data_IF_970653379328
#
_entry.id   IF_970653379328
#
_cell.length_a   1.000
_cell.length_b   1.000
_cell.length_c   1.000
_cell.angle_alpha   90.00
_cell.angle_beta   90.00
_cell.angle_gamma   90.00
#
_symmetry.space_group_name_H-M   'P 1'
#
loop_
_entity.id
_entity.type
_entity.pdbx_description
1 polymer ?
#
# COMPACT_ATOMS: atom_id res chain seq x y z
N UNK A 1 -8.55 9.21 24.61
CA UNK A 1 -6.92 9.64 23.72
C UNK A 1 -7.09 9.98 22.81
N UNK A 2 -7.05 10.52 22.21
CA UNK A 2 -7.08 11.52 20.72
C UNK A 2 -7.11 10.86 19.64
N UNK A 3 -7.99 10.31 18.59
CA UNK A 3 -7.93 9.71 17.86
C UNK A 3 -6.92 10.00 16.82
N UNK A 4 -6.42 11.38 16.61
CA UNK A 4 -5.17 12.10 15.75
C UNK A 4 -3.99 11.68 16.45
N UNK A 5 -4.07 11.24 17.79
CA UNK A 5 -2.21 10.90 18.59
C UNK A 5 -2.87 9.24 17.74
N UNK A 6 -3.34 8.52 18.21
CA UNK A 6 -3.17 7.45 18.09
C UNK A 6 -2.73 6.52 16.48
N UNK A 7 -3.38 7.81 15.40
CA UNK A 7 -2.92 7.54 14.21
C UNK A 7 -1.73 8.13 13.76
N UNK A 8 -0.80 9.32 14.72
CA UNK A 8 0.27 9.77 14.50
C UNK A 8 1.35 8.58 15.08
N UNK A 9 1.22 8.00 16.01
CA UNK A 9 2.21 6.59 16.47
C UNK A 9 2.07 5.36 15.63
N UNK A 10 0.99 4.95 15.12
CA UNK A 10 0.84 4.40 14.36
C UNK A 10 1.72 4.35 12.91
N UNK A 11 1.93 5.54 12.51
CA UNK A 11 2.54 6.20 10.84
C UNK A 11 4.45 5.67 11.71
N UNK A 12 4.52 6.43 12.89
CA UNK A 12 5.92 6.52 13.44
C UNK A 12 6.21 5.26 13.62
N UNK A 13 5.76 4.21 14.00
CA UNK A 13 5.94 2.75 14.29
C UNK A 13 6.24 2.02 13.18
N UNK A 14 5.52 2.21 11.90
CA UNK A 14 5.53 1.72 10.46
C UNK A 14 6.97 2.51 9.73
N UNK A 15 6.95 3.83 9.71
CA UNK A 15 8.05 4.30 9.20
C UNK A 15 9.62 3.78 9.78
N UNK A 16 9.24 3.69 11.07
CA UNK A 16 10.90 3.16 12.22
C UNK A 16 10.47 1.76 11.44
N UNK A 17 9.75 0.67 10.92
CA UNK A 17 10.23 -0.57 10.66
C UNK A 17 9.87 -0.57 9.36
N UNK A 18 10.10 0.44 8.54
CA UNK A 18 10.29 0.40 7.06
C UNK A 18 12.11 0.79 6.82
N UNK A 19 12.25 1.58 7.48
CA UNK A 19 13.70 2.39 7.95
C UNK A 19 14.83 0.54 8.29
N UNK A 20 14.12 0.04 9.32
CA UNK A 20 14.58 -1.03 9.97
C UNK A 20 14.89 -1.98 8.89
N UNK A 21 13.54 -2.28 8.22
CA UNK A 21 14.05 -3.45 7.09
C UNK A 21 15.02 -3.04 5.94
N UNK A 22 14.94 -1.65 5.86
CA UNK A 22 16.27 -1.22 4.66
C UNK A 22 17.86 -1.27 5.22
N UNK A 23 17.81 -1.91 6.12
CA UNK A 23 19.10 -1.95 6.50
C UNK A 23 19.65 -2.86 6.12
N UNK A 24 20.96 -3.00 5.11
CA UNK A 24 21.79 -3.54 3.79
C UNK A 24 22.55 -4.31 5.10
N UNK A 25 21.90 -5.50 5.08
CA UNK A 25 22.81 -7.03 5.06
C UNK A 25 24.21 -7.23 4.63
N UNK A 26 25.21 -7.05 5.21
CA UNK A 26 26.58 -6.51 4.53
C UNK A 26 26.89 -8.10 4.36
N UNK A 27 26.64 -9.07 5.14
CA UNK A 27 27.38 -10.53 5.49
C UNK A 27 27.16 -11.35 4.72
N UNK A 28 26.14 -11.54 3.98
CA UNK A 28 25.77 -12.71 2.74
C UNK A 28 27.02 -12.91 1.39
N UNK A 29 27.37 -12.17 0.71
CA UNK A 29 28.60 -12.08 0.08
C UNK A 29 30.07 -12.61 0.77
N UNK A 30 30.25 -12.33 1.57
CA UNK A 30 31.30 -12.63 2.06
C UNK A 30 31.27 -14.46 3.02
N UNK A 31 30.23 -14.58 3.34
CA UNK A 31 30.10 -15.78 3.88
C UNK A 31 29.61 -17.03 2.11
N UNK A 32 28.93 -16.49 1.53
CA UNK A 32 29.14 -17.62 -0.15
C UNK A 32 30.26 -17.65 -0.37
N UNK A 33 31.34 -16.29 0.00
CA UNK A 33 33.02 -17.08 -0.57
C UNK A 33 33.66 -17.67 -0.26
N UNK A 34 32.94 -17.83 1.12
CA UNK A 34 34.17 -18.68 1.84
C UNK A 34 33.43 -20.01 1.97
N UNK A 35 32.43 -20.59 1.75
CA UNK A 35 31.53 -21.51 1.75
C UNK A 35 32.28 -21.90 0.39
N UNK A 36 32.62 -21.18 -1.34
CA UNK A 36 32.60 -22.06 -2.56
C UNK A 36 33.79 -22.26 -2.21
N UNK A 37 35.46 -21.32 -1.52
CA UNK A 37 36.42 -21.96 -0.90
C UNK A 37 36.63 -22.82 -0.38
N UNK A 38 36.12 -23.38 0.85
CA UNK A 38 35.67 -24.59 1.26
C UNK A 38 35.46 -25.82 0.26
N UNK A 39 34.53 -25.66 -0.33
CA UNK A 39 33.98 -26.81 -1.29
C UNK A 39 34.52 -26.82 -2.44
N UNK A 40 35.31 -26.65 -2.90
CA UNK A 40 35.95 -26.13 -4.04
C UNK A 40 37.64 -26.92 -3.24
N UNK A 41 38.09 -26.54 -2.65
CA UNK A 41 39.04 -27.51 -1.69
C UNK A 41 38.99 -28.64 -2.09
N UNK A 42 37.30 -29.26 -0.97
CA UNK A 42 37.34 -30.78 -0.79
C UNK A 42 37.33 -31.49 -2.58
N UNK A 43 36.76 -30.71 -3.06
CA UNK A 43 36.65 -31.35 -4.46
C UNK A 43 38.03 -31.16 -5.10
N UNK A 44 39.18 -30.26 -5.20
CA UNK A 44 40.52 -30.63 -5.08
C UNK A 44 41.16 -31.51 -4.48
N UNK A 45 40.85 -31.62 -3.28
CA UNK A 45 41.40 -32.74 -2.69
C UNK A 45 40.88 -34.29 -2.61
N UNK A 46 39.20 -34.57 -3.34
CA UNK A 46 38.81 -36.03 -4.24
C UNK A 46 39.48 -36.10 -5.09
N UNK A 47 39.45 -34.95 -5.66
CA UNK A 47 40.70 -35.52 -7.69
C UNK A 47 42.48 -36.04 -7.34
N UNK A 48 42.61 -35.07 -6.20
CA UNK A 48 44.28 -36.02 -5.70
C UNK A 48 43.99 -37.13 -5.23
N UNK A 49 42.90 -37.32 -4.24
CA UNK A 49 43.20 -38.93 -4.08
C UNK A 49 42.45 -39.39 -4.95
N UNK A 50 41.63 -39.55 -5.66
CA UNK A 50 40.97 -40.22 -7.07
C UNK A 50 42.60 -40.70 -7.63
N UNK A 51 43.31 -39.96 -7.80
CA UNK A 51 44.62 -40.48 -8.56
C UNK A 51 46.05 -40.78 -7.19
N UNK A 52 45.39 -41.25 -6.16
CA UNK A 52 46.48 -41.77 -4.96
C UNK A 52 47.64 -40.93 -4.85
N UNK A 53 47.28 -39.25 -4.81
CA UNK A 53 48.12 -38.42 -4.51
C UNK A 53 47.54 -37.80 -3.05
N UNK A 54 47.95 -38.06 -2.10
CA UNK A 54 47.40 -37.99 -0.47
C UNK A 54 48.59 -36.28 0.19
N UNK A 55 49.94 -35.86 -0.78
CA UNK A 55 50.47 -35.31 -0.16
C UNK A 55 50.58 -33.82 -1.20
N UNK A 56 50.59 -33.98 -1.82
CA UNK A 56 49.82 -32.29 -2.61
C UNK A 56 49.41 -31.63 -2.24
N UNK A 57 49.82 -30.15 -2.49
CA UNK A 57 49.06 -29.78 -2.08
C UNK A 57 47.87 -28.81 -3.23
N UNK A 58 46.68 -28.71 -2.61
CA UNK A 58 45.39 -27.63 -3.08
C UNK A 58 45.75 -25.90 -2.95
N UNK A 59 46.78 -25.57 -4.33
CA UNK A 59 46.89 -23.88 -4.17
C UNK A 59 45.67 -23.25 -3.07
N UNK A 60 46.14 -21.32 -2.80
CA UNK A 60 44.67 -20.90 -2.13
C UNK A 60 43.78 -20.43 -3.51
N UNK A 61 42.47 -21.39 -3.14
CA UNK A 61 41.48 -20.90 -4.31
C UNK A 61 41.43 -19.38 -4.19
N UNK A 62 41.45 -19.20 -5.66
CA UNK A 62 41.21 -17.71 -6.00
C UNK A 62 39.99 -17.03 -6.25
N UNK A 63 39.28 -15.84 -5.95
CA UNK A 63 38.06 -15.62 -6.74
C UNK A 63 38.76 -14.57 -7.41
N UNK A 64 37.96 -14.71 -9.05
CA UNK A 64 38.65 -14.24 -9.97
C UNK A 64 37.60 -13.67 -10.19
N UNK A 65 36.20 -13.03 -9.79
CA UNK A 65 34.74 -12.65 -10.58
C UNK A 65 34.18 -12.90 -9.07
N UNK A 66 33.21 -12.40 -8.72
CA UNK A 66 31.82 -12.15 -7.88
C UNK A 66 31.06 -13.94 -7.53
N UNK A 67 31.40 -14.46 -8.71
CA UNK A 67 30.93 -15.76 -8.65
C UNK A 67 32.13 -16.50 -9.65
N UNK A 68 33.11 -16.22 -9.61
CA UNK A 68 34.30 -17.10 -10.64
C UNK A 68 35.50 -17.29 -9.71
N UNK A 69 35.33 -18.56 -9.57
CA UNK A 69 36.63 -19.26 -8.75
C UNK A 69 37.64 -20.10 -9.19
N UNK A 70 38.77 -20.25 -9.02
CA UNK A 70 39.52 -21.20 -9.26
C UNK A 70 40.44 -21.77 -8.47
N UNK A 71 40.58 -22.99 -8.68
CA UNK A 71 41.33 -24.18 -7.90
C UNK A 71 42.78 -24.22 -9.00
N UNK A 72 44.02 -24.72 -8.32
CA UNK A 72 45.25 -25.17 -8.92
C UNK A 72 45.97 -25.97 -8.14
N UNK A 73 47.12 -26.52 -8.22
CA UNK A 73 47.59 -27.40 -7.33
C UNK A 73 49.02 -27.27 -7.62
N UNK A 74 49.92 -27.72 -6.32
CA UNK A 74 50.85 -27.51 -6.29
C UNK A 74 52.15 -28.90 -7.51
N UNK A 75 51.33 -29.86 -7.86
CA UNK A 75 51.90 -30.91 -8.44
C UNK A 75 50.84 -31.07 -9.74
N UNK A 76 51.27 -31.45 -10.68
CA UNK A 76 50.25 -31.79 -11.75
C UNK A 76 49.63 -33.08 -11.89
N UNK A 77 48.02 -32.57 -12.18
CA UNK A 77 47.09 -33.43 -12.03
C UNK A 77 46.23 -34.17 -13.44
N UNK A 78 46.53 -35.87 -13.29
CA UNK A 78 45.61 -36.52 -14.28
C UNK A 78 44.46 -36.32 -13.29
N UNK A 79 43.15 -37.03 -14.81
CA UNK A 79 42.07 -37.54 -13.58
C UNK A 79 40.88 -37.85 -14.57
N UNK A 80 39.87 -38.18 -14.62
CA UNK A 80 38.71 -38.45 -15.67
C UNK A 80 37.23 -37.46 -15.20
N UNK A 81 37.59 -36.54 -16.43
CA UNK A 81 36.04 -35.84 -16.33
C UNK A 81 35.11 -36.18 -15.32
N UNK A 82 34.44 -37.13 -16.07
CA UNK A 82 33.31 -37.49 -14.98
C UNK A 82 33.58 -37.62 -13.49
N UNK A 83 34.44 -37.82 -12.85
CA UNK A 83 34.79 -37.41 -11.78
C UNK A 83 35.37 -36.27 -11.00
N UNK A 84 35.35 -35.01 -11.54
CA UNK A 84 35.40 -34.08 -11.46
C UNK A 84 33.88 -33.45 -11.53
N UNK A 85 33.14 -34.01 -12.35
CA UNK A 85 31.99 -33.58 -12.48
C UNK A 85 30.70 -34.12 -11.35
N UNK A 86 31.18 -35.26 -11.08
CA UNK A 86 30.51 -35.98 -9.65
C UNK A 86 31.53 -35.38 -7.95
N UNK A 87 32.26 -35.37 -8.18
CA UNK A 87 33.42 -34.50 -6.74
C UNK A 87 32.24 -32.86 -6.70
N UNK A 88 32.38 -32.16 -8.20
CA UNK A 88 31.40 -30.73 -7.65
C UNK A 88 30.32 -30.90 -7.37
N UNK A 89 29.65 -31.71 -8.07
CA UNK A 89 27.96 -31.57 -7.79
C UNK A 89 27.59 -32.31 -6.51
N UNK A 90 28.35 -33.49 -5.93
CA UNK A 90 28.40 -33.64 -4.67
C UNK A 90 28.53 -32.48 -3.48
N UNK A 91 29.79 -31.64 -4.29
CA UNK A 91 30.32 -30.63 -2.97
C UNK A 91 29.37 -30.14 -2.69
N UNK A 92 28.62 -29.02 -4.28
CA UNK A 92 27.82 -27.84 -4.26
C UNK A 92 26.74 -28.67 -3.77
N UNK A 93 25.99 -29.33 -3.48
CA UNK A 93 25.03 -29.62 -3.00
C UNK A 93 24.74 -29.76 -1.34
N UNK A 94 26.10 -30.67 -1.09
CA UNK A 94 26.45 -30.67 0.52
C UNK A 94 26.19 -28.53 1.20
N UNK A 95 27.11 -28.12 0.17
CA UNK A 95 27.33 -26.83 0.82
C UNK A 95 26.02 -25.92 0.66
N UNK A 96 25.12 -26.41 0.43
CA UNK A 96 23.82 -24.98 -0.16
C UNK A 96 24.39 -23.94 -1.36
N UNK A 97 25.04 -24.30 -1.92
CA UNK A 97 25.27 -23.20 -3.54
C UNK A 97 24.23 -23.62 -4.27
N UNK A 98 24.41 -22.66 -5.31
CA UNK A 98 23.60 -22.56 -6.68
C UNK A 98 24.20 -23.74 -7.29
N UNK A 99 22.81 -24.91 -7.63
CA UNK A 99 23.20 -25.45 -8.43
C UNK A 99 23.28 -25.28 -9.89
N UNK A 100 23.41 -24.25 -10.25
CA UNK A 100 23.30 -23.83 -11.96
C UNK A 100 24.96 -23.08 -11.78
N UNK A 101 25.76 -24.27 -12.66
CA UNK A 101 27.17 -23.48 -12.83
C UNK A 101 27.57 -24.38 -14.20
N UNK A 102 28.78 -23.09 -14.66
CA UNK A 102 30.05 -23.70 -15.31
C UNK A 102 31.18 -24.08 -15.19
N UNK A 103 31.86 -25.06 -15.57
CA UNK A 103 33.37 -25.60 -15.20
C UNK A 103 34.01 -25.36 -16.08
N UNK A 104 35.28 -25.18 -16.60
CA UNK A 104 36.28 -24.57 -17.06
C UNK A 104 37.75 -24.67 -16.77
N UNK A 105 38.67 -26.20 -17.41
CA UNK A 105 39.56 -26.64 -17.20
C UNK A 105 40.33 -25.91 -18.39
N UNK A 106 41.27 -25.51 -17.83
CA UNK A 106 42.33 -24.52 -18.85
C UNK A 106 43.94 -25.09 -18.55
N UNK A 107 44.59 -25.29 -19.65
CA UNK A 107 45.74 -25.55 -19.18
C UNK A 107 46.85 -24.29 -19.21
N UNK A 108 47.62 -24.64 -17.92
CA UNK A 108 48.82 -23.72 -17.91
C UNK A 108 49.39 -22.52 -18.24
N UNK A 109 49.84 -22.94 -19.66
CA UNK A 109 50.68 -22.70 -20.68
C UNK A 109 50.36 -21.60 -21.55
N UNK A 110 49.22 -21.56 -21.72
CA UNK A 110 48.35 -21.13 -23.37
C UNK A 110 47.09 -20.53 -22.83
N UNK A 111 46.67 -21.07 -21.36
CA UNK A 111 44.93 -20.20 -20.68
C UNK A 111 44.17 -21.30 -21.59
N UNK A 112 44.35 -21.81 -22.65
CA UNK A 112 43.09 -22.83 -23.94
C UNK A 112 42.15 -24.01 -22.91
N UNK A 113 41.36 -23.81 -22.97
CA UNK A 113 40.09 -24.72 -22.44
C UNK A 113 40.53 -26.28 -22.86
N UNK A 114 41.05 -27.20 -21.69
CA UNK A 114 40.86 -28.41 -22.12
C UNK A 114 40.09 -29.43 -21.90
N UNK A 115 38.86 -28.31 -21.02
CA UNK A 115 37.74 -29.37 -20.83
C UNK A 115 36.84 -28.24 -20.19
N UNK A 116 35.54 -28.15 -20.76
CA UNK A 116 34.43 -27.50 -20.24
C UNK A 116 32.94 -28.09 -20.20
N UNK A 117 32.13 -27.60 -18.96
CA UNK A 117 30.92 -28.25 -18.92
C UNK A 117 29.97 -27.28 -18.07
N UNK A 118 28.67 -27.71 -18.21
CA UNK A 118 27.63 -26.85 -17.61
C UNK A 118 26.49 -27.77 -17.30
N UNK A 119 26.57 -27.10 -15.74
CA UNK A 119 25.09 -28.29 -15.05
C UNK A 119 23.76 -27.00 -14.95
N UNK A 120 22.74 -27.28 -15.01
CA UNK A 120 21.82 -26.33 -14.59
C UNK A 120 20.52 -27.78 -14.15
N UNK A 121 19.87 -26.54 -13.23
CA UNK A 121 18.38 -27.42 -12.45
C UNK A 121 17.49 -27.97 -13.54
N UNK A 122 17.48 -27.22 -14.91
CA UNK A 122 17.15 -27.94 -16.18
C UNK A 122 17.66 -28.88 -16.02
N UNK A 123 17.63 -30.29 -16.13
CA UNK A 123 18.54 -31.47 -16.61
C UNK A 123 18.24 -31.19 -18.06
N UNK A 124 17.62 -31.11 -19.07
CA UNK A 124 17.75 -31.04 -20.34
C UNK A 124 18.57 -29.52 -20.52
N UNK A 125 19.06 -29.01 -20.08
CA UNK A 125 19.79 -27.48 -20.55
C UNK A 125 21.61 -28.14 -19.35
N UNK A 126 21.60 -29.58 -19.37
CA UNK A 126 23.09 -29.52 -18.75
C UNK A 126 23.69 -30.00 -20.37
N UNK A 127 24.82 -29.77 -19.89
CA UNK A 127 25.70 -30.22 -21.23
C UNK A 127 27.54 -30.57 -20.45
N UNK A 128 27.40 -31.65 -20.72
CA UNK A 128 28.72 -32.68 -20.52
C UNK A 128 29.62 -33.06 -22.07
N UNK A 129 30.31 -33.04 -22.24
CA UNK A 129 31.31 -32.99 -23.32
C UNK A 129 31.88 -34.38 -22.77
N UNK A 130 32.51 -34.79 -23.78
CA UNK A 130 33.52 -36.28 -23.40
C UNK A 130 33.44 -36.89 -21.96
N UNK A 131 32.73 -37.44 -21.65
CA UNK A 131 32.14 -38.24 -20.74
C UNK A 131 33.25 -39.49 -21.07
N UNK A 132 34.14 -39.99 -20.27
CA UNK A 132 34.93 -40.91 -20.31
C UNK A 132 35.94 -41.17 -20.73
N UNK A 133 36.75 -40.02 -20.94
CA UNK A 133 37.45 -39.32 -21.55
C UNK A 133 39.01 -39.22 -20.82
N UNK A 134 40.23 -39.77 -20.31
CA UNK A 134 40.95 -39.64 -19.33
C UNK A 134 41.53 -38.17 -19.91
N UNK A 135 42.35 -36.97 -18.70
CA UNK A 135 42.87 -36.10 -18.89
C UNK A 135 44.00 -36.47 -18.78
N UNK A 136 45.27 -36.13 -19.65
CA UNK A 136 46.49 -36.76 -19.01
C UNK A 136 47.37 -36.08 -17.92
N UNK A 137 48.23 -36.14 -16.96
CA UNK A 137 49.21 -35.37 -16.23
C UNK A 137 49.67 -34.17 -16.46
N UNK A 138 48.74 -33.13 -16.63
CA UNK A 138 49.59 -31.76 -16.77
C UNK A 138 49.43 -30.70 -15.58
N UNK A 139 49.62 -29.75 -16.01
CA UNK A 139 49.33 -28.93 -15.18
C UNK A 139 47.60 -27.84 -15.87
N UNK A 140 46.89 -27.86 -15.01
CA UNK A 140 45.58 -27.38 -14.88
C UNK A 140 45.22 -26.25 -13.58
N UNK A 141 44.64 -25.59 -14.69
CA UNK A 141 43.50 -24.59 -13.62
C UNK A 141 42.06 -25.04 -13.93
N UNK A 142 41.45 -25.04 -12.57
CA UNK A 142 39.92 -25.06 -12.75
C UNK A 142 39.12 -24.14 -12.61
N UNK A 143 38.39 -23.43 -13.34
CA UNK A 143 36.98 -22.53 -12.69
C UNK A 143 36.46 -23.12 -13.28
N UNK A 144 35.53 -22.48 -11.82
CA UNK A 144 33.93 -22.12 -11.44
C UNK A 144 33.39 -21.39 -11.48
N UNK A 145 32.27 -20.64 -12.49
CA UNK A 145 31.38 -20.00 -12.21
C UNK A 145 29.89 -20.50 -12.08
N UNK A 146 29.59 -19.47 -10.76
CA UNK A 146 28.32 -19.66 -10.76
C UNK A 146 27.21 -18.91 -11.29
N UNK A 147 26.63 -19.51 -11.99
CA UNK A 147 25.68 -18.88 -13.12
C UNK A 147 24.29 -17.82 -12.60
N UNK A 148 23.59 -18.75 -11.65
CA UNK A 148 22.89 -17.69 -10.78
C UNK A 148 23.51 -17.73 -9.17
N UNK A 149 24.04 -16.19 -9.29
CA UNK A 149 24.45 -15.86 -8.39
C UNK A 149 22.61 -15.66 -7.40
N UNK A 150 23.01 -16.02 -5.99
CA UNK A 150 20.79 -15.17 -5.72
C UNK A 150 21.07 -13.69 -5.21
N UNK A 151 21.13 -13.18 -6.52
CA UNK A 151 19.95 -12.28 -6.34
C UNK A 151 19.02 -12.51 -5.25
N UNK A 152 19.27 -11.88 -4.17
CA UNK A 152 18.34 -12.11 -3.05
C UNK A 152 16.91 -12.12 -3.48
N UNK A 153 15.85 -13.24 -3.96
CA UNK A 153 14.53 -12.83 -4.53
C UNK A 153 14.10 -11.89 -3.55
N UNK A 154 14.12 -11.03 -4.05
CA UNK A 154 13.22 -9.67 -3.16
C UNK A 154 11.38 -10.12 -2.31
N UNK A 155 11.96 -10.16 -1.19
CA UNK A 155 11.51 -10.41 0.14
C UNK A 155 11.39 -9.01 0.27
N UNK A 156 11.90 -7.77 -0.12
CA UNK A 156 11.36 -6.51 0.16
C UNK A 156 10.52 -5.77 -0.50
N UNK A 157 9.82 -6.61 -1.64
CA UNK A 157 8.39 -6.47 -2.30
C UNK A 157 7.19 -6.56 -1.50
N UNK A 158 7.21 -7.89 -1.04
CA UNK A 158 6.13 -8.46 -0.38
C UNK A 158 5.54 -7.31 1.26
N UNK A 159 7.14 -6.35 1.93
CA UNK A 159 7.14 -5.70 3.34
C UNK A 159 6.70 -4.63 2.43
N UNK A 160 6.83 -4.44 1.04
CA UNK A 160 5.73 -2.76 0.70
C UNK A 160 4.35 -3.09 0.15
N UNK A 161 3.82 -4.57 -0.40
CA UNK A 161 2.96 -4.50 -0.59
C UNK A 161 1.61 -4.77 0.51
N UNK A 162 2.09 -5.33 1.24
CA UNK A 162 1.19 -5.55 2.71
C UNK A 162 0.64 -4.06 3.75
N UNK A 163 1.28 -3.12 3.80
CA UNK A 163 1.28 -1.87 4.07
C UNK A 163 0.26 -1.59 2.95
N UNK A 164 0.83 -0.93 1.65
CA UNK A 164 -0.35 -0.33 0.53
C UNK A 164 -1.69 -1.34 1.08
N UNK A 165 -1.94 -2.74 0.76
CA UNK A 165 -3.05 -3.26 1.16
C UNK A 165 -3.99 -2.85 2.83
N UNK A 166 -3.12 -2.88 3.56
CA UNK A 166 -3.77 -2.53 4.81
C UNK A 166 -4.49 -0.83 4.91
N UNK A 167 -3.44 0.22 4.45
CA UNK A 167 -4.25 1.55 3.86
C UNK A 167 -5.31 1.99 3.11
N UNK A 168 -4.74 1.18 1.95
CA UNK A 168 -6.43 1.00 1.35
C UNK A 168 -7.63 0.33 1.37
N UNK A 169 -7.47 -0.75 2.40
CA UNK A 169 -8.48 -1.35 3.26
C UNK A 169 -9.26 -0.11 4.55
N UNK A 170 -7.99 0.58 4.97
CA UNK A 170 -8.40 1.33 6.04
C UNK A 170 -9.07 3.15 5.17
N UNK A 171 -8.53 3.21 3.93
CA UNK A 171 -9.14 4.47 3.15
C UNK A 171 -10.30 4.19 2.82
N UNK A 172 -10.48 2.91 2.22
CA UNK A 172 -12.18 2.23 1.97
C UNK A 172 -13.04 2.58 2.60
N UNK A 173 -12.47 2.12 4.30
CA UNK A 173 -13.65 1.56 5.41
C UNK A 173 -13.83 3.69 6.11
N UNK A 174 -12.77 4.44 5.95
CA UNK A 174 -13.20 5.70 5.73
C UNK A 174 -14.69 6.68 4.92
N UNK A 175 -14.15 5.95 4.09
CA UNK A 175 -14.87 6.59 2.88
C UNK A 175 -16.50 6.08 2.70
N UNK A 176 -16.41 4.93 3.29
CA UNK A 176 -17.85 4.05 3.96
C UNK A 176 -18.66 4.66 5.52
N UNK A 177 -17.46 5.06 6.11
CA UNK A 177 -18.23 5.82 7.53
C UNK A 177 -18.85 7.27 6.63
N UNK A 178 -17.93 8.50 5.70
CA UNK A 178 -17.99 9.33 5.50
C UNK A 178 -20.25 9.61 4.44
N UNK A 179 -19.81 8.34 3.85
CA UNK A 179 -21.18 8.37 3.32
C UNK A 179 -22.47 8.02 4.40
N UNK A 180 -21.81 7.14 5.03
CA UNK A 180 -23.23 6.59 6.46
C UNK A 180 -23.64 7.73 7.20
N UNK A 181 -22.07 8.61 7.53
CA UNK A 181 -22.88 9.92 8.40
C UNK A 181 -23.32 11.06 7.23
N UNK A 182 -23.26 11.38 6.31
CA UNK A 182 -24.00 12.02 4.96
C UNK A 182 -25.59 11.69 4.95
N UNK A 183 -25.12 10.58 5.25
CA UNK A 183 -27.45 9.78 5.08
C UNK A 183 -27.91 9.81 6.58
N UNK A 184 -27.66 9.65 7.69
CA UNK A 184 -28.21 9.86 8.68
C UNK A 184 -28.47 10.97 9.15
N UNK A 185 -27.97 12.49 8.67
CA UNK A 185 -28.38 13.83 8.42
C UNK A 185 -29.64 14.28 7.61
N UNK A 186 -30.25 13.47 6.68
CA UNK A 186 -31.38 13.73 6.32
C UNK A 186 -32.74 13.09 6.17
N UNK A 187 -32.61 12.04 7.91
CA UNK A 187 -33.78 12.13 8.66
C UNK A 187 -34.36 13.60 9.45
N UNK A 188 -34.27 14.47 8.73
CA UNK A 188 -34.60 15.90 9.23
C UNK A 188 -36.31 16.06 9.29
N UNK A 189 -36.77 16.44 10.29
CA UNK A 189 -37.96 16.51 11.16
C UNK A 189 -38.48 17.90 9.77
N UNK A 190 -39.12 17.20 8.91
CA UNK A 190 -40.06 19.09 7.86
C UNK A 190 -41.04 18.92 8.74
N UNK A 191 -41.38 20.07 8.72
CA UNK A 191 -42.99 20.00 9.22
C UNK A 191 -43.77 20.43 7.72
N UNK A 192 -44.96 19.56 7.74
CA UNK A 192 -46.21 19.73 6.72
C UNK A 192 -46.83 20.96 6.56
N UNK A 193 -47.08 22.11 5.67
CA UNK A 193 -47.38 23.33 5.80
C UNK A 193 -48.31 23.32 4.78
N UNK A 194 -49.49 22.93 4.71
CA UNK A 194 -50.43 22.90 3.10
C UNK A 194 -49.58 22.17 2.68
N UNK A 195 -49.59 22.53 1.04
CA UNK A 195 -48.85 21.77 0.34
C UNK A 195 -47.32 21.85 -0.04
N UNK A 196 -47.08 22.40 1.03
CA UNK A 196 -45.38 22.76 1.14
C UNK A 196 -44.63 21.78 2.67
N UNK A 197 -43.37 21.36 2.38
CA UNK A 197 -42.61 20.87 2.90
C UNK A 197 -41.67 22.22 3.59
N UNK A 198 -41.61 22.04 5.08
CA UNK A 198 -40.75 22.78 5.87
C UNK A 198 -39.73 22.22 6.32
N UNK A 199 -38.65 22.51 5.93
CA UNK A 199 -36.90 22.80 6.23
C UNK A 199 -36.75 23.51 7.24
N UNK A 200 -36.93 23.37 8.55
CA UNK A 200 -36.39 24.73 9.18
C UNK A 200 -34.74 24.26 9.63
N UNK A 201 -34.41 23.53 9.57
CA UNK A 201 -32.50 23.92 10.00
C UNK A 201 -31.92 23.89 8.26
N UNK A 202 -32.58 23.39 7.55
CA UNK A 202 -32.10 24.22 5.84
C UNK A 202 -32.29 25.22 5.30
N UNK A 203 -33.14 25.81 6.48
CA UNK A 203 -34.37 27.13 6.04
C UNK A 203 -34.66 27.24 4.55
N UNK A 204 -35.51 26.54 4.09
CA UNK A 204 -35.98 25.98 2.67
C UNK A 204 -37.58 25.76 2.60
N UNK A 205 -38.48 25.67 2.02
CA UNK A 205 -39.90 25.17 1.63
C UNK A 205 -39.23 24.57 0.28
N UNK A 206 -40.04 23.09 0.68
CA UNK A 206 -40.46 22.40 -1.32
C UNK A 206 -41.31 22.29 -1.43
N UNK A 207 -42.30 22.47 -2.74
CA UNK A 207 -43.33 22.07 -3.15
C UNK A 207 -43.27 21.89 -4.83
N UNK A 208 -43.94 20.76 -4.66
CA UNK A 208 -43.65 19.97 -6.02
C UNK A 208 -43.01 20.08 -6.67
N UNK A 209 -41.42 19.24 -5.68
CA UNK A 209 -40.25 19.46 -6.67
C UNK A 209 -39.14 21.01 -6.78
N UNK A 210 -40.20 22.40 -6.39
CA UNK A 210 -39.83 22.90 -6.51
C UNK A 210 -39.00 23.83 -5.20
N UNK A 211 -37.77 24.45 -5.14
CA UNK A 211 -36.84 24.81 -3.92
C UNK A 211 -37.06 26.03 -3.79
N UNK A 212 -37.62 26.77 -2.30
CA UNK A 212 -37.58 28.07 -2.23
C UNK A 212 -36.56 28.09 -0.80
N UNK A 213 -35.69 29.04 -1.19
CA UNK A 213 -34.94 29.61 0.19
C UNK A 213 -35.28 30.76 0.90
N UNK A 214 -35.53 30.37 2.18
CA UNK A 214 -36.02 31.24 2.88
C UNK A 214 -34.11 31.81 3.65
N UNK A 215 -34.74 33.07 3.77
CA UNK A 215 -33.32 33.83 4.85
C UNK A 215 -33.38 33.21 6.24
N UNK A 216 -32.74 33.42 7.27
CA UNK A 216 -32.75 32.75 8.67
C UNK A 216 -33.87 33.76 9.47
N UNK A 217 -34.52 34.95 9.36
CA UNK A 217 -35.39 35.30 9.76
C UNK A 217 -36.54 35.15 8.98
N UNK A 218 -36.57 35.21 7.79
CA UNK A 218 -38.19 34.63 7.65
C UNK A 218 -38.49 32.92 7.83
N UNK A 219 -37.30 31.90 7.93
CA UNK A 219 -37.32 30.94 8.91
C UNK A 219 -38.04 30.96 10.40
N UNK A 220 -37.62 31.55 11.17
CA UNK A 220 -37.97 31.86 12.30
C UNK A 220 -39.32 32.43 12.42
N UNK A 221 -39.51 33.06 11.70
CA UNK A 221 -41.12 33.85 11.39
C UNK A 221 -41.95 32.79 10.80
N UNK A 222 -41.42 32.05 10.11
CA UNK A 222 -42.88 31.05 9.72
C UNK A 222 -43.07 29.98 10.57
N UNK A 223 -41.53 29.51 11.11
CA UNK A 223 -41.50 28.63 12.06
C UNK A 223 -42.65 29.17 13.84
N UNK A 224 -42.32 30.20 14.15
CA UNK A 224 -43.40 30.62 15.26
C UNK A 224 -45.14 30.71 14.30
N UNK A 225 -45.31 31.10 13.14
CA UNK A 225 -46.73 30.75 12.42
C UNK A 225 -47.20 29.55 12.31
N UNK A 226 -46.13 28.24 11.98
CA UNK A 226 -46.97 27.08 11.91
C UNK A 226 -46.89 26.32 13.16
N UNK A 227 -46.41 27.42 14.36
CA UNK A 227 -46.61 26.98 15.81
C UNK A 227 -47.40 26.90 16.42
N UNK A 228 -48.45 28.23 15.69
CA UNK A 228 -49.21 28.72 16.24
C UNK A 228 -50.20 29.10 15.09
N UNK A 229 -50.79 28.48 14.25
CA UNK A 229 -51.77 28.36 12.96
C UNK A 229 -52.92 28.37 13.66
N UNK A 230 -53.64 29.30 12.99
CA UNK A 230 -55.08 29.41 12.99
C UNK A 230 -54.90 30.43 14.12
N UNK A 231 -54.13 31.05 15.04
CA UNK A 231 -54.16 31.78 16.23
C UNK A 231 -53.33 33.38 15.94
N UNK A 232 -53.83 34.13 16.06
CA UNK A 232 -53.61 35.51 16.21
C UNK A 232 -52.24 36.03 16.88
N UNK A 233 -51.32 36.08 16.19
CA UNK A 233 -49.82 36.30 16.74
C UNK A 233 -49.26 38.17 17.11
N UNK A 234 -49.17 38.65 18.21
CA UNK A 234 -49.51 40.19 18.26
C UNK A 234 -47.85 40.84 17.70
N UNK A 235 -48.27 41.85 17.25
CA UNK A 235 -46.72 42.70 16.58
C UNK A 235 -45.47 42.62 17.70
N UNK A 236 -45.78 43.09 18.80
CA UNK A 236 -45.01 43.08 19.59
C UNK A 236 -44.00 41.56 19.89
N UNK A 237 -44.58 40.60 19.65
CA UNK A 237 -44.39 38.60 20.18
C UNK A 237 -43.62 38.50 19.21
N UNK A 238 -44.03 38.60 17.99
CA UNK A 238 -43.15 38.62 16.97
C UNK A 238 -42.10 39.29 16.70
N UNK A 239 -41.81 40.82 16.89
CA UNK A 239 -40.86 41.57 17.39
C UNK A 239 -39.79 41.12 18.30
N UNK A 240 -40.37 40.76 19.37
CA UNK A 240 -39.13 40.35 20.34
C UNK A 240 -38.32 38.90 19.99
N UNK A 241 -39.94 38.44 19.80
CA UNK A 241 -38.99 36.52 19.50
C UNK A 241 -37.67 36.25 18.53
N UNK A 242 -37.57 37.42 17.32
CA UNK A 242 -36.96 37.42 16.15
C UNK A 242 -35.91 38.32 16.08
N UNK A 243 -36.20 39.18 16.88
CA UNK A 243 -35.08 40.41 17.07
C UNK A 243 -34.25 40.63 17.85
N UNK A 244 -35.05 40.77 19.31
CA UNK A 244 -35.28 41.42 21.04
C UNK A 244 -34.15 40.12 21.46
N UNK A 245 -34.71 38.95 21.35
CA UNK A 245 -33.84 37.83 21.67
C UNK A 245 -32.12 37.29 21.11
N UNK A 246 -32.36 37.61 19.59
CA UNK A 246 -31.32 38.04 19.10
C UNK A 246 -30.28 38.78 18.77
N UNK A 247 -29.97 39.90 19.29
CA UNK A 247 -29.24 40.98 19.77
C UNK A 247 -28.68 42.01 18.36
N UNK A 248 -29.98 42.18 17.86
CA UNK A 248 -30.01 42.54 16.40
C UNK A 248 -30.63 43.66 16.22
N UNK A 249 -29.70 45.08 16.38
CA UNK A 249 -30.78 46.16 16.00
C UNK A 249 -30.41 46.59 14.74
N UNK A 250 -31.02 46.86 13.99
CA UNK A 250 -31.85 47.58 12.81
C UNK A 250 -31.72 46.57 11.51
N UNK A 251 -32.35 46.81 10.60
CA UNK A 251 -32.27 46.71 8.96
C UNK A 251 -33.51 46.21 8.46
N UNK A 252 -34.11 46.15 8.70
CA UNK A 252 -35.87 46.29 7.78
C UNK A 252 -37.05 45.83 8.60
N UNK A 253 -38.47 46.20 8.57
CA UNK A 253 -39.64 46.10 9.34
C UNK A 253 -39.90 44.92 9.24
N UNK A 254 -40.98 44.59 10.39
CA UNK A 254 -41.50 42.94 10.15
C UNK A 254 -42.70 42.88 8.98
N UNK A 255 -43.09 44.24 8.78
CA UNK A 255 -43.80 44.12 7.54
C UNK A 255 -43.24 43.70 6.18
N UNK A 256 -41.89 43.99 5.95
CA UNK A 256 -41.16 43.39 4.51
C UNK A 256 -41.24 42.52 5.00
N UNK A 257 -40.97 41.17 6.03
CA UNK A 257 -40.42 40.23 6.31
C UNK A 257 -42.32 38.83 5.85
N UNK A 258 -43.45 39.71 6.38
CA UNK A 258 -44.32 39.06 6.24
C UNK A 258 -44.57 39.20 4.88
N UNK A 259 -44.96 40.48 4.14
CA UNK A 259 -44.59 40.80 2.93
C UNK A 259 -43.98 39.44 1.80
N UNK A 260 -42.99 39.31 2.26
CA UNK A 260 -41.45 38.47 1.46
C UNK A 260 -42.24 36.96 1.79
N UNK A 261 -42.65 36.51 2.55
CA UNK A 261 -43.38 35.14 3.49
C UNK A 261 -44.64 35.31 2.41
N UNK A 262 -45.59 35.97 2.78
CA UNK A 262 -46.91 35.95 1.45
C UNK A 262 -46.82 36.03 -0.16
N UNK A 263 -45.18 36.27 -0.39
CA UNK A 263 -45.01 36.48 -2.03
C UNK A 263 -44.62 34.68 -1.76
N UNK A 264 -43.81 34.16 -1.19
CA UNK A 264 -42.94 32.83 -1.43
C UNK A 264 -44.22 31.70 -0.89
N UNK A 265 -45.45 32.28 0.17
CA UNK A 265 -46.31 31.26 0.49
C UNK A 265 -48.11 31.19 -0.84
N UNK A 266 -47.58 32.16 -1.51
CA UNK A 266 -48.83 32.62 -2.50
C UNK A 266 -49.08 31.40 -3.67
N UNK A 267 -48.24 30.41 -3.68
CA UNK A 267 -48.47 29.43 -4.58
C UNK A 267 -49.32 28.49 -4.16
N UNK A 268 -49.70 28.68 -2.93
CA UNK A 268 -51.03 27.67 -2.26
C UNK A 268 -52.41 28.26 -1.16
N UNK A 269 -53.22 28.22 -2.35
CA UNK A 269 -54.28 28.94 -1.76
C UNK A 269 -54.60 28.24 -0.56
N UNK A 270 -54.20 27.20 -0.10
CA UNK A 270 -54.72 26.52 1.37
C UNK A 270 -54.05 27.28 2.22
N UNK A 271 -52.92 28.15 2.12
CA UNK A 271 -52.36 28.86 3.03
C UNK A 271 -52.06 30.60 2.85
N UNK A 272 -53.36 31.29 4.47
CA UNK A 272 -53.26 32.59 3.88
C UNK A 272 -52.48 33.30 5.06
N UNK A 273 -51.90 34.20 5.02
CA UNK A 273 -50.93 35.07 5.77
C UNK A 273 -51.74 36.13 6.19
N UNK A 274 -52.97 36.44 6.75
CA UNK A 274 -53.70 37.76 7.25
C UNK A 274 -53.06 38.65 8.12
N UNK A 275 -53.26 39.96 7.59
CA UNK A 275 -53.17 41.18 9.23
C UNK A 275 -54.66 41.67 9.12
N UNK A 276 -54.41 41.27 10.80
CA UNK A 276 -55.73 41.76 12.26
C UNK A 276 -55.19 42.79 12.62
N UNK A 277 -56.03 43.88 11.67
CA UNK A 277 -55.93 45.33 12.00
C UNK A 277 -55.13 45.98 13.48
N UNK A 278 -54.87 46.65 14.35
CA UNK A 278 -54.71 47.21 15.49
C UNK A 278 -54.11 45.83 16.53
N UNK A 279 -53.71 44.35 15.99
CA UNK A 279 -53.71 43.52 16.69
C UNK A 279 -52.25 42.52 16.42
N UNK A 280 -52.20 42.20 14.99
CA UNK A 280 -50.94 41.52 14.46
C UNK A 280 -51.57 40.81 13.17
N UNK A 281 -50.42 39.34 13.33
CA UNK A 281 -50.53 38.63 12.17
C UNK A 281 -51.23 37.06 12.46
N UNK A 282 -52.19 36.45 11.51
CA UNK A 282 -52.25 35.35 11.79
C UNK A 282 -52.42 34.20 10.32
N UNK A 283 -51.63 33.12 10.73
CA UNK A 283 -51.52 32.56 9.53
C UNK A 283 -52.80 31.08 9.39
N UNK A 284 -53.80 31.68 8.55
CA UNK A 284 -54.47 30.20 8.39
C UNK A 284 -54.40 29.03 7.21
N UNK A 285 -54.97 28.08 7.28
CA UNK A 285 -54.40 26.86 7.16
C UNK A 285 -55.63 26.41 6.84
N UNK A 286 -56.03 26.32 6.06
CA UNK A 286 -57.33 25.53 5.39
C UNK A 286 -57.23 23.96 5.41
N UNK A 287 -58.18 23.39 5.82
CA UNK A 287 -57.72 21.60 6.09
C UNK A 287 -58.76 20.94 4.60
#
# INVERSE_FOLDING_TARGET
MNKKEVFFGIVLLFFAFTLWSFYPQKNDTNDFSERVKIALREVGNQLLLSEGDSTSLILPVKRILENKFEISFENKLGFEPDQLVNFLKVSVNKSSLSKNYRVEVLQCFDNEVAYSYEINIDEEKTLIPCSGRFLPKKCYLIQVHFLDSRALKNKTLYYIFIPLILVFFYWQSFIKKKKKYLENKNLQKHKTLGSFMFYPEQNKLVKKAKEIALSKKECELLEIFITNANKVVKREELTKRVWENNGVIVGRSLDTYISKLRKKLKEDSSIKLINIHGVGYKLEIKE
#
